data_IF_298108235084
#
_entry.id   IF_298108235084
#
_cell.length_a   1.000
_cell.length_b   1.000
_cell.length_c   1.000
_cell.angle_alpha   90.00
_cell.angle_beta   90.00
_cell.angle_gamma   90.00
#
_symmetry.space_group_name_H-M   'P 1'
#
loop_
_entity.id
_entity.type
_entity.pdbx_description
1 polymer ?
#
# COMPACT_ATOMS: atom_id res chain seq x y z
N UNK A 1 -17.97 -35.56 -11.53
CA UNK A 1 -16.47 -34.29 -12.10
C UNK A 1 -17.08 -33.69 -10.99
N UNK A 2 -16.17 -33.41 -9.78
CA UNK A 2 -16.19 -32.26 -8.65
C UNK A 2 -15.04 -31.00 -9.57
N UNK A 3 -15.43 -30.07 -9.77
CA UNK A 3 -15.15 -28.32 -10.00
C UNK A 3 -14.27 -28.68 -8.16
N UNK A 4 -12.75 -28.73 -8.26
CA UNK A 4 -12.19 -28.50 -7.54
C UNK A 4 -12.25 -26.33 -7.66
N UNK A 5 -13.23 -25.92 -7.08
CA UNK A 5 -12.53 -24.82 -6.48
C UNK A 5 -11.17 -24.27 -6.13
N UNK A 6 -10.27 -23.68 -7.31
CA UNK A 6 -9.32 -23.72 -7.14
C UNK A 6 -9.05 -22.54 -5.77
N UNK A 7 -8.69 -22.48 -4.67
CA UNK A 7 -8.73 -21.45 -3.74
C UNK A 7 -7.50 -20.71 -4.65
N UNK A 8 -7.69 -19.47 -4.59
CA UNK A 8 -6.52 -18.71 -5.43
C UNK A 8 -5.83 -18.07 -3.81
N UNK A 9 -5.22 -19.33 -3.43
CA UNK A 9 -4.15 -18.95 -2.33
C UNK A 9 -3.53 -17.06 -2.76
N UNK A 10 -3.81 -16.59 -1.87
CA UNK A 10 -3.35 -15.10 -1.64
C UNK A 10 -2.28 -14.92 -1.62
N UNK A 11 -1.69 -14.86 -2.66
CA UNK A 11 -0.14 -15.19 -2.83
C UNK A 11 0.60 -13.65 -1.70
N UNK A 12 -0.10 -12.74 -1.18
CA UNK A 12 0.21 -11.61 -0.72
C UNK A 12 -0.73 -11.20 0.56
N UNK A 13 -0.19 -10.85 1.69
CA UNK A 13 -0.72 -10.77 3.12
C UNK A 13 -0.40 -9.02 2.96
N UNK A 14 -1.73 -8.77 3.74
CA UNK A 14 -1.32 -6.99 3.80
C UNK A 14 -1.34 -6.83 5.45
N UNK A 15 -0.22 -5.90 5.81
CA UNK A 15 0.00 -5.50 7.27
C UNK A 15 -0.50 -4.22 7.26
N UNK A 16 -1.33 -3.92 8.25
CA UNK A 16 -1.62 -2.56 9.15
C UNK A 16 -0.61 -2.31 10.34
N UNK A 17 -0.21 -1.10 10.16
CA UNK A 17 1.09 -0.58 11.26
C UNK A 17 0.16 0.59 11.53
N UNK A 18 -0.13 0.79 13.09
CA UNK A 18 -0.88 2.24 14.01
C UNK A 18 0.32 3.36 13.70
N UNK A 19 1.54 3.11 13.03
CA UNK A 19 2.40 4.03 12.39
C UNK A 19 2.62 4.29 10.94
N UNK A 20 3.11 5.25 10.55
CA UNK A 20 3.58 5.17 8.88
C UNK A 20 4.85 4.16 8.82
N UNK A 21 5.13 3.46 7.65
CA UNK A 21 5.96 2.74 7.65
C UNK A 21 6.72 2.83 6.09
N UNK A 22 5.89 3.39 5.48
CA UNK A 22 6.70 3.97 3.91
C UNK A 22 5.44 5.75 3.58
N UNK A 23 6.58 5.76 2.68
CA UNK A 23 6.44 7.48 2.15
C UNK A 23 7.16 7.30 0.74
N UNK A 24 6.06 8.07 -0.23
CA UNK A 24 6.18 7.82 -1.81
C UNK A 24 5.53 8.72 -2.24
N UNK A 25 5.98 9.49 -3.54
CA UNK A 25 5.66 10.14 -4.42
C UNK A 25 4.23 9.43 -5.70
N UNK A 26 4.08 10.29 -5.50
CA UNK A 26 2.75 9.48 -6.70
C UNK A 26 2.78 10.42 -7.88
N UNK A 27 3.81 9.80 -8.88
CA UNK A 27 4.05 10.04 -10.04
C UNK A 27 3.04 9.95 -10.55
N UNK A 28 2.46 11.23 -12.21
CA UNK A 28 1.75 10.78 -12.92
C UNK A 28 2.12 9.55 -13.71
N UNK A 29 1.71 8.41 -13.26
CA UNK A 29 1.76 7.26 -14.41
C UNK A 29 0.49 6.62 -13.94
N UNK A 30 -0.72 6.05 -14.98
CA UNK A 30 -2.03 5.47 -14.98
C UNK A 30 -2.36 4.23 -13.31
N UNK A 31 -0.51 4.19 -13.34
CA UNK A 31 -0.95 2.40 -12.23
C UNK A 31 -1.10 3.38 -10.86
N UNK A 32 -0.02 4.41 -10.34
CA UNK A 32 0.17 5.20 -9.00
C UNK A 32 -1.09 6.11 -8.90
N UNK A 33 -2.03 6.98 -10.43
CA UNK A 33 -2.98 7.66 -10.21
C UNK A 33 -4.40 7.05 -9.58
N UNK A 34 -4.30 5.59 -9.76
CA UNK A 34 -5.66 4.82 -9.58
C UNK A 34 -6.40 5.63 -8.17
N UNK A 35 -5.86 5.48 -7.48
CA UNK A 35 -6.18 5.91 -5.65
C UNK A 35 -5.56 7.50 -5.32
N UNK A 36 -5.09 8.33 -6.20
CA UNK A 36 -4.19 9.86 -5.67
C UNK A 36 -4.42 10.66 -6.96
N UNK A 37 -4.50 11.94 -6.53
CA UNK A 37 -3.91 12.65 -7.24
C UNK A 37 -2.02 12.66 -7.49
N UNK A 38 -1.83 12.99 -8.61
CA UNK A 38 -0.72 12.88 -9.17
C UNK A 38 0.10 14.10 -9.08
N UNK A 39 0.93 14.30 -8.35
CA UNK A 39 1.87 15.03 -8.05
C UNK A 39 1.93 15.45 -6.28
N UNK A 40 1.27 14.22 -5.70
CA UNK A 40 1.36 14.58 -4.24
C UNK A 40 2.32 13.35 -3.36
N UNK A 41 3.20 13.97 -2.31
CA UNK A 41 3.83 12.96 -1.64
C UNK A 41 2.70 12.66 -0.87
N UNK A 42 2.57 10.97 -0.17
CA UNK A 42 1.27 10.32 0.52
C UNK A 42 2.95 9.32 1.60
N UNK A 43 2.19 9.07 2.45
CA UNK A 43 2.41 8.28 3.42
C UNK A 43 1.65 7.02 3.89
N UNK A 44 1.94 5.89 3.78
CA UNK A 44 1.53 4.98 4.25
C UNK A 44 1.72 3.97 5.73
N UNK A 45 0.42 3.44 5.69
CA UNK A 45 0.42 2.50 7.25
C UNK A 45 0.92 1.21 7.10
N UNK A 46 0.53 0.93 5.57
CA UNK A 46 -0.04 -0.35 5.14
C UNK A 46 1.27 -1.13 4.17
N UNK A 47 1.70 -2.52 4.52
CA UNK A 47 2.92 -3.19 4.20
C UNK A 47 2.14 -4.23 2.81
N UNK A 48 2.31 -4.47 2.00
CA UNK A 48 1.89 -5.81 1.55
C UNK A 48 3.17 -6.99 1.12
N UNK A 49 3.16 -7.99 2.42
CA UNK A 49 3.59 -9.24 1.85
C UNK A 49 3.46 -10.20 0.84
N UNK A 50 4.72 -10.28 0.14
CA UNK A 50 4.60 -11.76 -0.80
C UNK A 50 5.03 -12.81 -0.13
N UNK A 51 4.01 -14.02 -0.06
CA UNK A 51 4.04 -15.62 0.43
C UNK A 51 4.48 -16.04 -0.76
N UNK A 52 5.27 -17.22 -0.35
CA UNK A 52 5.45 -18.08 -1.65
C UNK A 52 4.80 -19.32 -1.30
N UNK A 53 4.19 -19.17 -2.45
CA UNK A 53 2.60 -20.54 -2.09
C UNK A 53 3.50 -21.61 -2.10
N UNK A 54 4.34 -21.96 -2.71
CA UNK A 54 4.94 -23.49 -2.58
C UNK A 54 5.73 -24.13 -0.71
N UNK A 55 5.95 -22.50 -0.60
CA UNK A 55 6.68 -22.66 0.96
C UNK A 55 5.98 -22.21 2.10
N UNK A 56 5.22 -21.41 1.69
CA UNK A 56 4.51 -20.68 2.67
C UNK A 56 5.66 -19.37 3.54
N UNK A 57 6.41 -18.59 3.13
CA UNK A 57 7.60 -18.56 3.39
C UNK A 57 7.18 -16.95 2.83
N UNK A 58 7.49 -15.87 3.56
CA UNK A 58 7.32 -14.54 3.10
C UNK A 58 8.84 -14.07 2.24
N UNK A 59 9.25 -13.89 1.56
CA UNK A 59 10.06 -13.47 0.22
C UNK A 59 10.42 -11.77 -0.19
N UNK A 60 9.19 -11.00 0.19
CA UNK A 60 9.20 -9.73 -0.02
C UNK A 60 8.03 -9.02 0.65
N UNK A 61 8.41 -7.81 1.34
CA UNK A 61 7.35 -6.50 1.53
C UNK A 61 8.01 -5.63 1.23
N UNK A 62 6.81 -4.60 0.60
CA UNK A 62 7.12 -3.32 0.38
C UNK A 62 5.82 -2.60 0.91
N UNK A 63 5.87 -1.24 1.75
CA UNK A 63 4.75 0.25 1.94
C UNK A 63 3.73 -0.06 0.47
N UNK A 64 2.48 -0.14 0.81
CA UNK A 64 1.49 -0.39 -0.05
C UNK A 64 1.00 1.42 -0.16
N UNK A 65 1.41 2.31 -1.53
CA UNK A 65 1.54 3.23 -1.89
C UNK A 65 -0.29 3.32 -2.26
N UNK A 66 -0.70 2.47 -2.71
CA UNK A 66 -2.75 2.49 -2.91
C UNK A 66 -3.59 2.87 -2.14
N UNK A 67 -2.85 2.30 -0.69
CA UNK A 67 -3.73 2.69 0.40
C UNK A 67 -3.00 4.02 0.94
N UNK A 68 -1.65 4.61 0.50
CA UNK A 68 -1.34 6.15 1.38
C UNK A 68 -2.10 7.06 1.22
N UNK A 69 -2.17 8.02 2.55
CA UNK A 69 -2.59 9.09 2.89
C UNK A 69 -2.13 9.80 2.67
N UNK A 70 -2.74 11.73 2.58
CA UNK A 70 -1.65 12.45 2.60
C UNK A 70 -1.40 12.85 4.01
N UNK A 71 -0.12 13.28 4.27
CA UNK A 71 0.34 13.92 5.41
C UNK A 71 -0.28 15.43 5.47
N UNK A 72 -1.90 15.29 6.40
CA UNK A 72 -1.70 17.11 6.46
C UNK A 72 -1.07 17.38 7.50
N UNK A 73 -0.29 18.20 6.86
CA UNK A 73 1.28 18.80 7.20
C UNK A 73 0.09 19.94 7.95
N UNK A 74 0.52 19.69 9.42
CA UNK A 74 -0.69 20.56 10.46
C UNK A 74 -0.04 21.98 10.32
N UNK A 75 1.36 22.69 10.23
CA UNK A 75 1.80 23.53 10.38
C UNK A 75 1.69 24.19 8.79
N UNK A 76 0.84 23.62 8.07
CA UNK A 76 0.17 25.06 7.42
C UNK A 76 -0.87 25.39 7.83
N UNK A 77 -1.39 24.79 8.36
CA UNK A 77 -2.56 25.27 9.14
C UNK A 77 -2.74 26.47 10.03
N UNK A 78 -1.48 26.09 10.93
CA UNK A 78 -1.38 27.29 11.60
C UNK A 78 -0.66 28.36 11.23
N UNK A 79 -0.29 28.21 9.90
CA UNK A 79 0.28 29.84 9.44
C UNK A 79 -1.15 30.48 8.50
N UNK A 80 -2.26 30.31 8.52
CA UNK A 80 -3.44 30.07 7.81
C UNK A 80 -4.89 30.90 8.76
N UNK A 81 -4.34 31.08 10.12
CA UNK A 81 -4.80 31.91 11.28
C UNK A 81 -4.40 33.36 11.22
#
# INVERSE_FOLDING_TARGET
>A
MRQAEKCMLKTQVTINFDRPVGEGFIKNNKITQANGTAGEYRWTNTVTVGIDPRTGKAYTAFPNMDKGYKQENQLLDFIKK
#
